data_IF_100924816282
#
_entry.id   IF_100924816282
#
_cell.length_a   1.000
_cell.length_b   1.000
_cell.length_c   1.000
_cell.angle_alpha   90.00
_cell.angle_beta   90.00
_cell.angle_gamma   90.00
#
_symmetry.space_group_name_H-M   'P 1'
#
loop_
_entity.id
_entity.type
_entity.pdbx_description
1 polymer ?
#
# COMPACT_ATOMS: atom_id res chain seq x y z
N UNK A 1 28.89 -73.20 28.16
CA UNK A 1 28.00 -73.86 27.84
C UNK A 1 27.32 -73.14 26.58
N UNK A 2 27.43 -73.21 25.22
CA UNK A 2 26.58 -73.51 24.37
C UNK A 2 26.03 -71.13 24.13
N UNK A 3 26.74 -70.52 22.94
CA UNK A 3 26.25 -69.64 22.26
C UNK A 3 25.23 -69.62 21.66
N UNK A 4 25.02 -68.29 20.44
CA UNK A 4 24.81 -67.26 20.55
C UNK A 4 23.32 -66.04 19.95
N UNK A 5 23.89 -65.41 19.84
CA UNK A 5 23.25 -64.65 18.58
C UNK A 5 23.80 -63.01 18.36
N UNK A 6 24.36 -62.37 17.06
CA UNK A 6 24.45 -60.92 17.25
C UNK A 6 23.60 -60.61 16.03
N UNK A 7 23.14 -59.06 16.04
CA UNK A 7 22.89 -58.22 15.11
C UNK A 7 22.30 -56.96 15.52
N UNK A 8 23.33 -56.00 15.38
CA UNK A 8 23.40 -55.02 14.22
C UNK A 8 23.34 -53.27 14.62
N UNK A 9 23.19 -52.40 13.92
CA UNK A 9 23.41 -51.07 14.35
C UNK A 9 22.45 -50.13 14.46
N UNK A 10 22.20 -49.26 15.50
CA UNK A 10 21.37 -48.35 16.23
C UNK A 10 21.13 -47.38 14.92
N UNK A 11 19.45 -47.41 14.31
CA UNK A 11 18.94 -46.74 13.50
C UNK A 11 18.64 -44.96 14.72
N UNK A 12 18.93 -43.96 13.99
CA UNK A 12 19.09 -42.89 14.05
C UNK A 12 17.15 -42.54 14.71
N UNK A 13 16.96 -42.29 15.65
CA UNK A 13 15.49 -41.61 16.02
C UNK A 13 15.08 -40.20 15.16
N UNK A 14 13.99 -40.99 14.68
CA UNK A 14 13.05 -39.86 13.71
C UNK A 14 12.29 -39.54 15.07
N UNK A 15 12.07 -38.22 15.56
CA UNK A 15 11.11 -37.42 16.34
C UNK A 15 10.41 -36.87 15.27
N UNK A 16 9.31 -37.71 15.04
CA UNK A 16 8.27 -37.29 14.09
C UNK A 16 7.01 -36.73 14.89
N UNK A 17 7.10 -34.80 14.40
CA UNK A 17 6.33 -34.25 15.33
C UNK A 17 4.88 -34.48 14.94
N UNK A 18 3.97 -34.81 15.55
CA UNK A 18 1.94 -34.99 15.07
C UNK A 18 1.49 -33.52 15.28
N UNK A 19 1.48 -32.85 14.01
CA UNK A 19 0.63 -32.49 14.02
C UNK A 19 0.57 -31.24 12.01
N UNK A 20 0.55 -31.81 11.13
CA UNK A 20 0.14 -31.16 10.30
C UNK A 20 -1.58 -32.02 9.67
N UNK A 21 -2.47 -31.80 11.16
CA UNK A 21 -3.93 -32.10 10.41
C UNK A 21 -4.01 -30.45 9.83
N UNK A 22 -4.50 -30.68 8.76
CA UNK A 22 -5.42 -29.65 7.95
C UNK A 22 -6.19 -29.54 8.61
N UNK A 23 -6.81 -28.45 9.16
CA UNK A 23 -8.11 -27.78 10.18
C UNK A 23 -9.07 -28.08 8.79
N UNK A 24 -9.44 -29.35 8.12
CA UNK A 24 -11.17 -29.31 7.83
C UNK A 24 -12.03 -28.31 8.32
N UNK A 25 -11.73 -26.96 8.23
CA UNK A 25 -13.26 -26.15 8.78
C UNK A 25 -13.98 -26.83 7.52
N UNK A 26 -15.10 -27.42 7.99
CA UNK A 26 -16.15 -27.99 7.21
C UNK A 26 -16.70 -26.88 6.67
N UNK A 27 -16.58 -26.49 4.92
CA UNK A 27 -16.95 -25.64 4.14
C UNK A 27 -18.66 -25.35 5.21
N UNK A 28 -18.61 -24.64 5.47
CA UNK A 28 -19.99 -23.80 5.98
C UNK A 28 -20.76 -23.14 4.84
N UNK A 29 -21.53 -24.71 4.53
CA UNK A 29 -22.50 -24.82 3.37
C UNK A 29 -24.32 -24.23 4.34
N UNK A 30 -24.18 -23.20 4.74
CA UNK A 30 -25.94 -22.53 5.20
C UNK A 30 -25.14 -20.95 5.54
N UNK A 31 -23.87 -20.24 6.09
CA UNK A 31 -24.70 -18.83 6.34
C UNK A 31 -25.46 -18.39 5.29
N UNK A 32 -26.30 -18.18 5.94
CA UNK A 32 -27.26 -17.24 5.05
C UNK A 32 -26.66 -15.45 5.70
N UNK A 33 -26.65 -14.61 4.66
CA UNK A 33 -26.28 -13.17 5.14
C UNK A 33 -27.45 -13.12 6.30
N UNK A 34 -26.95 -12.39 7.63
CA UNK A 34 -27.62 -11.83 8.10
C UNK A 34 -26.92 -10.59 9.14
N UNK A 35 -28.09 -9.55 8.65
CA UNK A 35 -27.53 -7.83 9.57
C UNK A 35 -27.39 -8.10 11.38
N UNK A 36 -26.39 -7.28 11.33
CA UNK A 36 -26.22 -7.46 12.85
C UNK A 36 -26.17 -6.39 13.10
N UNK A 37 -26.22 -5.90 14.80
CA UNK A 37 -26.65 -4.85 15.10
C UNK A 37 -25.22 -4.73 16.18
N UNK A 38 -24.33 -3.62 16.20
CA UNK A 38 -23.38 -3.89 16.92
C UNK A 38 -23.56 -1.72 17.36
N UNK A 39 -22.33 -2.17 18.24
CA UNK A 39 -22.21 -0.80 18.38
C UNK A 39 -20.55 0.22 18.47
N UNK A 40 -20.84 1.26 17.60
CA UNK A 40 -19.80 1.93 17.28
C UNK A 40 -19.24 2.61 18.10
N UNK A 41 -17.49 2.96 17.90
CA UNK A 41 -17.28 4.19 18.63
C UNK A 41 -16.64 5.59 17.87
N UNK A 42 -17.27 6.50 18.21
CA UNK A 42 -17.03 7.74 17.28
C UNK A 42 -16.47 8.82 18.43
N UNK A 43 -16.01 9.98 17.58
CA UNK A 43 -15.54 11.10 18.52
C UNK A 43 -16.64 11.96 19.04
N UNK A 44 -16.47 11.96 20.46
CA UNK A 44 -17.06 12.67 21.42
C UNK A 44 -17.69 13.99 20.66
N UNK A 45 -19.22 14.19 21.26
CA UNK A 45 -19.85 15.71 20.82
C UNK A 45 -18.79 16.55 21.88
N UNK A 46 -17.97 16.91 21.53
CA UNK A 46 -17.75 17.92 22.85
C UNK A 46 -17.21 19.40 22.14
N UNK A 47 -17.87 20.66 22.47
CA UNK A 47 -17.35 22.11 21.99
C UNK A 47 -15.79 22.30 22.05
N UNK A 48 -15.25 21.78 22.66
CA UNK A 48 -13.80 21.62 22.69
C UNK A 48 -13.43 21.65 20.80
N UNK A 49 -13.84 20.86 20.44
CA UNK A 49 -13.62 20.80 19.48
C UNK A 49 -14.00 21.56 18.17
N UNK A 50 -14.83 22.52 18.82
CA UNK A 50 -15.13 23.45 17.60
C UNK A 50 -13.99 24.64 17.61
N UNK A 51 -12.91 25.00 18.97
CA UNK A 51 -12.35 25.88 19.12
C UNK A 51 -10.45 25.34 18.99
N UNK A 52 -10.57 23.51 19.10
CA UNK A 52 -9.55 23.15 19.08
C UNK A 52 -9.28 21.90 18.82
N UNK A 53 -8.83 21.79 17.20
CA UNK A 53 -8.40 20.62 16.19
C UNK A 53 -7.85 19.81 17.47
N UNK A 54 -8.71 18.32 16.83
CA UNK A 54 -8.45 16.84 17.29
C UNK A 54 -6.85 16.51 17.20
N UNK A 55 -6.55 15.90 18.14
CA UNK A 55 -5.02 15.70 18.08
C UNK A 55 -5.35 14.02 18.86
N UNK A 56 -4.03 13.01 18.10
CA UNK A 56 -4.35 11.81 18.51
C UNK A 56 -2.70 11.58 18.30
N UNK A 57 -2.47 10.72 19.28
CA UNK A 57 -0.86 10.48 19.69
C UNK A 57 -0.56 9.33 19.63
N UNK A 58 0.28 8.92 19.00
CA UNK A 58 0.52 7.32 18.20
C UNK A 58 1.89 6.47 18.84
N UNK A 59 2.30 5.28 19.00
CA UNK A 59 1.15 4.30 19.12
C UNK A 59 0.37 4.32 20.52
N UNK A 60 1.15 4.33 21.34
CA UNK A 60 0.74 3.81 22.61
C UNK A 60 -0.66 4.80 23.28
N UNK A 61 -1.75 4.65 23.32
CA UNK A 61 -3.17 5.43 23.77
C UNK A 61 -2.79 5.48 25.52
N UNK A 62 -2.38 4.41 25.53
CA UNK A 62 -2.46 3.93 27.34
C UNK A 62 -1.15 5.16 28.15
N UNK A 63 0.14 5.51 27.41
CA UNK A 63 0.66 6.12 27.88
C UNK A 63 0.84 7.56 27.40
N UNK A 64 -0.15 8.27 26.75
CA UNK A 64 -0.48 9.50 25.86
C UNK A 64 -1.60 9.93 26.34
N UNK A 65 -2.55 8.97 27.20
CA UNK A 65 -3.97 9.93 28.17
C UNK A 65 -4.16 11.35 27.81
N UNK A 66 -2.91 11.90 27.93
CA UNK A 66 -2.97 13.64 28.53
C UNK A 66 -2.27 14.44 27.55
N UNK A 67 -1.48 13.82 26.33
CA UNK A 67 -1.41 14.24 24.95
C UNK A 67 -2.02 14.15 23.86
N UNK A 68 -3.15 12.98 23.80
CA UNK A 68 -4.08 13.26 23.18
C UNK A 68 -5.58 14.08 23.32
N UNK A 69 -5.85 14.97 22.69
CA UNK A 69 -7.56 15.70 23.05
C UNK A 69 -8.61 14.54 22.45
N UNK A 70 -8.73 13.73 21.54
CA UNK A 70 -9.23 12.62 21.27
C UNK A 70 -10.40 11.93 22.53
N UNK A 71 -11.30 11.67 22.23
CA UNK A 71 -12.16 11.30 23.53
C UNK A 71 -13.22 10.44 22.45
N UNK A 72 -13.11 8.50 22.27
CA UNK A 72 -14.13 8.40 21.88
C UNK A 72 -15.66 7.64 22.80
N UNK A 73 -16.72 7.92 22.31
CA UNK A 73 -17.43 7.57 23.01
C UNK A 73 -18.48 6.26 21.77
N UNK A 74 -18.90 5.03 22.81
CA UNK A 74 -20.45 4.83 21.94
C UNK A 74 -21.63 5.66 21.84
N UNK A 75 -21.77 5.31 20.09
CA UNK A 75 -22.88 5.63 19.48
C UNK A 75 -23.90 4.51 19.53
N UNK A 76 -24.88 4.85 19.24
CA UNK A 76 -26.05 4.00 19.48
C UNK A 76 -26.29 2.87 19.19
N UNK A 77 -26.93 1.71 19.15
CA UNK A 77 -26.78 0.32 17.98
C UNK A 77 -27.04 1.20 16.52
N UNK A 78 -26.22 0.24 15.56
CA UNK A 78 -26.18 0.70 14.40
C UNK A 78 -26.58 -0.69 13.34
N UNK A 79 -27.21 -1.13 12.55
CA UNK A 79 -27.17 -1.99 11.86
C UNK A 79 -26.18 -2.26 11.29
N UNK A 80 -24.92 -3.04 10.65
CA UNK A 80 -24.43 -3.63 9.61
C UNK A 80 -25.10 -4.28 8.64
N UNK A 81 -25.02 -3.96 7.56
CA UNK A 81 -25.84 -4.56 6.78
C UNK A 81 -24.85 -6.35 5.67
N UNK A 82 -25.36 -7.21 5.75
CA UNK A 82 -24.12 -7.95 5.39
C UNK A 82 -24.42 -8.33 3.63
N UNK A 83 -23.21 -8.34 3.05
CA UNK A 83 -23.15 -7.91 1.39
C UNK A 83 -23.18 -9.36 0.97
N UNK A 84 -23.19 -10.45 1.61
CA UNK A 84 -22.49 -11.98 0.97
C UNK A 84 -23.36 -12.01 -0.22
N UNK A 85 -25.08 -11.92 -0.30
CA UNK A 85 -25.52 -11.71 -1.15
C UNK A 85 -25.69 -10.78 -1.91
N UNK A 86 -24.99 -9.75 -2.31
CA UNK A 86 -25.06 -8.34 -2.78
C UNK A 86 -23.77 -7.93 -3.07
N UNK A 87 -23.00 -9.01 -3.12
CA UNK A 87 -21.62 -8.90 -3.29
C UNK A 87 -20.48 -7.78 -4.30
N UNK A 88 -21.50 -7.70 -5.60
CA UNK A 88 -21.91 -7.43 -6.59
C UNK A 88 -22.08 -5.50 -6.73
N UNK A 89 -22.81 -5.31 -5.95
CA UNK A 89 -24.19 -4.13 -5.79
C UNK A 89 -23.29 -2.78 -5.70
N UNK A 90 -21.37 -2.88 -5.27
CA UNK A 90 -21.12 -2.15 -4.83
C UNK A 90 -19.79 -1.30 -5.62
N UNK A 91 -19.95 0.04 -5.68
CA UNK A 91 -18.63 -0.15 -6.24
C UNK A 91 -17.96 1.67 -5.90
N UNK A 92 -16.39 1.56 -6.04
CA UNK A 92 -15.57 2.80 -5.73
C UNK A 92 -16.27 3.95 -5.82
N UNK A 93 -17.22 4.46 -7.16
CA UNK A 93 -17.62 5.92 -7.05
C UNK A 93 -18.94 6.28 -6.68
N UNK A 94 -19.66 5.07 -6.54
CA UNK A 94 -21.06 5.50 -6.06
C UNK A 94 -21.06 4.87 -4.43
N UNK A 95 -19.90 3.84 -4.20
CA UNK A 95 -20.42 3.60 -2.52
C UNK A 95 -18.97 4.14 -1.84
N UNK A 96 -17.97 4.19 -2.54
CA UNK A 96 -16.25 4.50 -1.77
C UNK A 96 -15.73 3.57 -1.53
N UNK A 97 -16.47 1.99 -1.67
CA UNK A 97 -16.12 0.77 -1.58
C UNK A 97 -16.65 -0.37 -2.85
N UNK A 98 -15.86 -1.34 -2.72
CA UNK A 98 -16.22 -2.36 -3.81
C UNK A 98 -15.38 -3.16 -3.36
N UNK A 99 -16.11 -4.20 -3.26
CA UNK A 99 -15.63 -6.16 -2.89
C UNK A 99 -15.51 -6.80 -4.37
N UNK A 100 -14.02 -7.41 -4.37
CA UNK A 100 -13.48 -8.28 -5.37
C UNK A 100 -13.31 -9.59 -5.43
N UNK A 101 -13.54 -10.51 -5.92
CA UNK A 101 -13.00 -12.08 -5.66
C UNK A 101 -11.94 -11.90 -6.91
N UNK A 102 -10.77 -12.37 -5.50
CA UNK A 102 -9.48 -12.28 -6.16
C UNK A 102 -8.45 -13.55 -5.85
N UNK A 103 -8.99 -14.31 -5.79
CA UNK A 103 -8.25 -15.67 -4.96
C UNK A 103 -6.37 -15.63 -5.30
N UNK A 104 -5.58 -15.98 -3.93
CA UNK A 104 -4.23 -15.70 -4.39
C UNK A 104 -3.31 -17.16 -3.94
N UNK A 105 -2.43 -17.87 -4.34
CA UNK A 105 -1.71 -18.74 -3.98
C UNK A 105 -0.32 -18.40 -3.00
N UNK A 106 -0.42 -16.85 -2.79
CA UNK A 106 0.27 -16.20 -2.10
C UNK A 106 0.13 -16.98 -0.59
N UNK A 107 1.44 -17.98 0.32
CA UNK A 107 1.46 -17.82 1.75
C UNK A 107 2.58 -17.35 2.52
N UNK A 108 3.59 -16.72 1.75
CA UNK A 108 4.51 -16.04 2.90
C UNK A 108 4.64 -14.69 3.35
N UNK A 109 3.07 -14.52 3.74
CA UNK A 109 2.52 -13.04 4.84
C UNK A 109 3.69 -12.65 5.81
N UNK A 110 4.79 -13.48 5.91
CA UNK A 110 6.00 -13.17 7.20
C UNK A 110 7.19 -12.54 6.28
N UNK A 111 6.69 -12.82 5.15
CA UNK A 111 8.19 -12.32 4.57
C UNK A 111 7.82 -10.54 3.77
N UNK A 112 8.92 -9.72 3.96
CA UNK A 112 8.49 -8.19 3.33
C UNK A 112 8.85 -8.13 1.84
N UNK A 113 10.17 -9.38 1.43
CA UNK A 113 10.77 -9.33 0.57
C UNK A 113 9.75 -10.27 -0.48
N UNK A 114 8.86 -11.05 0.11
CA UNK A 114 8.08 -11.78 -1.32
C UNK A 114 6.85 -10.93 -1.11
N UNK A 115 6.03 -10.29 -0.22
CA UNK A 115 5.38 -9.20 0.00
C UNK A 115 5.42 -8.20 -1.32
N UNK A 116 6.79 -7.61 -1.48
CA UNK A 116 7.16 -6.76 -2.26
C UNK A 116 7.55 -7.01 -3.64
N UNK A 117 7.59 -8.05 -3.89
CA UNK A 117 8.06 -8.88 -5.10
C UNK A 117 6.85 -9.65 -5.47
N UNK A 118 5.97 -10.45 -5.28
CA UNK A 118 4.82 -11.47 -6.15
C UNK A 118 3.52 -9.98 -5.76
N UNK A 119 3.29 -10.37 -3.95
CA UNK A 119 2.17 -10.13 -3.77
C UNK A 119 1.53 -8.11 -4.33
N UNK A 120 2.50 -7.70 -4.20
CA UNK A 120 2.22 -6.17 -5.22
C UNK A 120 1.69 -6.22 -6.55
N UNK A 121 2.61 -7.00 -7.20
CA UNK A 121 1.69 -7.31 -8.36
C UNK A 121 1.10 -7.99 -9.22
N UNK A 122 0.14 -9.21 -8.08
CA UNK A 122 -0.86 -9.55 -8.08
C UNK A 122 -1.88 -8.34 -7.78
N UNK A 123 -2.02 -7.57 -7.14
CA UNK A 123 -2.31 -6.31 -6.16
C UNK A 123 -2.83 -5.28 -7.26
N UNK A 124 -1.25 -5.18 -8.25
CA UNK A 124 -1.45 -3.95 -9.14
C UNK A 124 -2.21 -4.72 -10.54
N UNK A 125 -2.52 -6.27 -10.71
CA UNK A 125 -3.33 -6.40 -11.53
C UNK A 125 -4.74 -6.43 -11.32
N UNK A 126 -5.05 -6.35 -9.88
CA UNK A 126 -6.39 -6.18 -9.38
C UNK A 126 -7.02 -4.99 -8.96
N UNK A 127 -6.38 -4.48 -9.10
CA UNK A 127 -6.46 -2.66 -9.38
C UNK A 127 -6.56 -2.11 -10.68
N UNK A 128 -5.84 -2.90 -11.76
CA UNK A 128 -6.25 -2.33 -13.16
C UNK A 128 -7.55 -3.10 -13.88
N UNK A 129 -7.98 -3.78 -13.39
CA UNK A 129 -9.03 -4.48 -13.64
C UNK A 129 -10.33 -4.12 -12.95
N UNK A 130 -10.16 -4.05 -12.09
CA UNK A 130 -11.76 -3.44 -11.02
C UNK A 130 -11.50 -1.58 -11.06
N UNK A 131 -10.45 -1.05 -11.23
CA UNK A 131 -10.64 0.39 -11.20
C UNK A 131 -10.83 1.16 -12.38
N UNK A 132 -11.31 1.83 -12.73
CA UNK A 132 -11.33 2.78 -14.09
C UNK A 132 -10.38 3.94 -13.86
N UNK A 133 -9.76 3.86 -15.10
CA UNK A 133 -8.27 5.31 -14.99
C UNK A 133 -7.42 4.62 -14.45
N UNK A 134 -6.86 3.93 -13.96
CA UNK A 134 -5.98 2.90 -13.68
C UNK A 134 -4.60 3.22 -14.19
N UNK A 135 -4.29 4.54 -14.40
CA UNK A 135 -2.62 4.93 -15.64
C UNK A 135 -1.73 4.64 -14.62
N UNK A 136 -1.68 5.23 -13.40
CA UNK A 136 -0.28 4.81 -12.73
C UNK A 136 -0.73 4.64 -11.15
N UNK A 137 -0.13 3.10 -10.94
CA UNK A 137 -0.42 3.08 -9.27
C UNK A 137 1.13 2.81 -8.57
N UNK A 138 0.54 3.84 -7.76
CA UNK A 138 1.98 3.48 -6.37
C UNK A 138 1.14 2.88 -4.95
N UNK A 139 2.19 1.73 -4.78
CA UNK A 139 1.82 1.33 -3.37
C UNK A 139 2.90 1.89 -2.52
N UNK A 140 2.68 2.18 -1.10
CA UNK A 140 3.02 3.27 -0.12
C UNK A 140 3.06 2.85 0.94
N UNK A 141 2.51 1.54 1.80
CA UNK A 141 2.18 1.62 3.09
C UNK A 141 1.37 0.14 2.92
N UNK A 142 2.04 -0.74 3.72
CA UNK A 142 1.44 -2.10 3.62
C UNK A 142 1.58 -2.76 5.52
N UNK A 143 0.80 -2.76 6.03
CA UNK A 143 0.29 -3.72 7.18
C UNK A 143 -0.48 -5.22 7.66
N UNK A 144 0.78 -5.97 8.12
CA UNK A 144 -0.44 -7.03 8.79
C UNK A 144 -0.76 -6.85 9.56
N UNK A 145 -1.95 -6.92 10.59
CA UNK A 145 -2.91 -7.51 11.64
C UNK A 145 -2.43 -8.67 12.65
N UNK A 146 -2.47 -8.85 13.28
CA UNK A 146 -2.55 -9.99 14.20
C UNK A 146 -3.27 -9.79 15.59
N UNK A 147 -3.66 -10.11 16.08
CA UNK A 147 -4.57 -10.35 17.48
C UNK A 147 -3.11 -10.45 18.28
N UNK A 148 -1.93 -9.59 18.46
CA UNK A 148 -1.04 -9.43 19.39
C UNK A 148 -1.54 -8.29 20.03
N UNK A 149 -0.69 -8.50 21.41
CA UNK A 149 -0.84 -7.29 22.58
C UNK A 149 -0.22 -5.76 21.75
N UNK A 150 -0.80 -4.69 21.91
CA UNK A 150 -0.16 -3.52 20.99
C UNK A 150 0.76 -3.05 21.24
N UNK A 151 2.02 -2.86 20.04
CA UNK A 151 3.25 -2.41 19.70
C UNK A 151 4.20 -3.84 19.45
N UNK A 152 3.26 -5.12 19.47
CA UNK A 152 4.47 -6.42 18.91
C UNK A 152 4.51 -6.30 17.74
N UNK A 153 6.23 -6.26 17.21
CA UNK A 153 6.66 -6.46 15.72
C UNK A 153 6.17 -8.13 15.59
N UNK A 154 6.24 -8.53 14.20
CA UNK A 154 6.69 -9.54 13.86
C UNK A 154 8.78 -9.31 13.90
N UNK A 155 8.82 -10.53 13.29
CA UNK A 155 10.58 -11.00 14.24
C UNK A 155 11.23 -9.85 12.28
N UNK A 156 10.46 -10.09 11.68
CA UNK A 156 11.19 -9.36 10.36
C UNK A 156 10.40 -8.12 10.06
N UNK A 157 9.77 -6.70 10.97
CA UNK A 157 9.87 -5.59 11.07
C UNK A 157 8.80 -4.78 11.17
N UNK A 158 7.42 -5.77 10.53
CA UNK A 158 6.28 -5.79 10.36
C UNK A 158 5.51 -5.10 11.30
N UNK A 159 4.93 -3.72 11.45
CA UNK A 159 4.17 -3.26 12.04
C UNK A 159 2.73 -3.91 12.33
N UNK A 160 2.33 -4.54 13.72
CA UNK A 160 1.44 -5.26 14.04
C UNK A 160 0.72 -4.27 15.32
N UNK A 161 -0.15 -3.56 14.44
CA UNK A 161 -0.93 -2.68 15.36
C UNK A 161 -2.46 -3.51 15.44
N UNK A 162 -2.93 -2.77 16.60
CA UNK A 162 -3.99 -3.25 16.90
C UNK A 162 -5.27 -2.75 16.26
N UNK A 163 -5.81 -3.42 16.67
CA UNK A 163 -7.43 -3.35 15.43
C UNK A 163 -7.93 -1.86 15.62
N UNK A 164 -8.04 -0.80 14.53
CA UNK A 164 -8.60 0.12 14.89
C UNK A 164 -10.50 0.51 14.81
N UNK A 165 -10.56 0.03 16.25
CA UNK A 165 -12.27 0.82 16.84
C UNK A 165 -12.71 1.73 16.29
N UNK A 166 -11.97 3.02 16.29
CA UNK A 166 -12.82 4.21 15.70
C UNK A 166 -13.19 4.06 14.64
N UNK A 167 -14.38 4.96 14.11
CA UNK A 167 -14.51 5.21 13.42
C UNK A 167 -14.14 6.17 12.43
N UNK A 168 -13.49 6.44 11.62
CA UNK A 168 -12.33 6.93 10.59
C UNK A 168 -12.22 7.22 8.83
N UNK A 169 -11.77 8.11 9.25
CA UNK A 169 -10.63 7.88 7.41
C UNK A 169 -9.25 7.69 7.72
N UNK A 170 -8.49 7.10 7.28
CA UNK A 170 -6.78 7.30 7.30
C UNK A 170 -6.46 8.33 6.83
N UNK A 171 -7.02 9.21 5.80
CA UNK A 171 -6.27 10.26 5.78
C UNK A 171 -7.83 11.26 5.15
N UNK A 172 -7.54 12.37 5.18
CA UNK A 172 -8.18 14.28 5.25
C UNK A 172 -7.62 14.32 3.41
N UNK A 173 -8.14 15.25 3.11
CA UNK A 173 -7.67 15.87 1.70
C UNK A 173 -6.49 16.81 1.75
N UNK A 174 -5.99 17.26 2.72
CA UNK A 174 -4.59 18.00 3.27
C UNK A 174 -3.55 16.63 3.12
N UNK A 175 -3.35 15.99 4.01
CA UNK A 175 -2.93 14.65 4.61
C UNK A 175 -2.74 13.66 2.60
N UNK A 176 -3.61 13.88 2.05
CA UNK A 176 -3.69 13.38 0.68
C UNK A 176 -2.71 13.79 -0.44
N UNK A 177 -2.95 15.22 -0.47
CA UNK A 177 -2.36 16.04 -1.06
C UNK A 177 -0.64 16.07 -0.66
N UNK A 178 -0.68 16.22 0.45
CA UNK A 178 0.64 16.02 1.02
C UNK A 178 1.05 15.03 0.63
N UNK A 179 1.06 13.49 0.34
CA UNK A 179 1.27 12.56 0.52
C UNK A 179 1.33 12.74 -1.26
N UNK A 180 0.88 12.37 -1.94
CA UNK A 180 0.70 12.97 -3.21
C UNK A 180 2.34 13.69 -3.83
N UNK A 181 2.49 14.50 -3.22
CA UNK A 181 3.50 15.76 -3.17
C UNK A 181 5.08 14.92 -3.18
N UNK A 182 4.78 14.92 -1.90
CA UNK A 182 6.22 14.02 -1.15
C UNK A 182 6.58 12.51 -2.01
N UNK A 183 5.65 11.78 -2.16
CA UNK A 183 5.65 10.11 -3.26
C UNK A 183 6.12 10.53 -4.41
N UNK A 184 5.49 11.41 -4.86
CA UNK A 184 5.55 11.56 -6.56
C UNK A 184 6.55 12.41 -7.21
N UNK A 185 7.14 13.65 -6.00
CA UNK A 185 7.56 14.48 -6.63
C UNK A 185 7.76 14.99 -7.60
N UNK A 186 8.24 15.22 -8.84
CA UNK A 186 8.23 16.44 -9.77
C UNK A 186 6.93 15.89 -10.74
N UNK A 187 6.60 14.35 -10.27
CA UNK A 187 5.63 14.26 -10.99
C UNK A 187 3.96 14.87 -10.43
N UNK A 188 4.31 15.45 -9.45
CA UNK A 188 3.22 15.65 -8.13
C UNK A 188 2.15 16.78 -9.03
N UNK A 189 2.22 17.51 -10.05
CA UNK A 189 1.79 18.84 -10.73
C UNK A 189 1.31 18.15 -12.33
N UNK A 190 1.63 16.95 -12.64
CA UNK A 190 1.16 16.53 -13.71
C UNK A 190 -0.03 16.19 -12.93
N UNK A 191 0.13 14.87 -12.28
CA UNK A 191 -1.07 14.01 -12.18
C UNK A 191 -1.96 14.38 -11.03
N UNK A 192 -1.87 15.67 -10.09
CA UNK A 192 -2.97 15.93 -9.57
C UNK A 192 -3.35 16.82 -10.59
N UNK A 193 -3.40 17.61 -11.61
CA UNK A 193 -4.73 17.76 -13.02
C UNK A 193 -5.24 17.02 -13.16
N UNK A 194 -5.11 15.61 -13.48
CA UNK A 194 -5.98 14.30 -13.23
C UNK A 194 -6.92 13.86 -12.16
N UNK A 195 -7.38 12.61 -12.25
CA UNK A 195 -7.39 12.21 -10.80
C UNK A 195 -6.81 11.08 -10.03
N UNK A 196 -6.64 12.02 -8.61
CA UNK A 196 -6.15 10.78 -7.98
C UNK A 196 -7.03 10.41 -6.70
N UNK A 197 -6.74 8.88 -6.63
CA UNK A 197 -7.46 8.06 -5.50
C UNK A 197 -6.37 7.13 -4.59
N UNK A 198 -6.85 7.95 -3.42
CA UNK A 198 -6.47 6.94 -2.14
C UNK A 198 -7.07 5.93 -1.75
N UNK A 199 -6.79 4.49 -2.10
CA UNK A 199 -7.73 3.19 -2.37
C UNK A 199 -6.40 2.16 -1.24
N UNK A 200 -7.46 1.60 -0.14
CA UNK A 200 -6.78 0.97 0.54
C UNK A 200 -7.47 -1.01 0.27
N UNK A 201 -6.59 -1.64 0.38
CA UNK A 201 -6.78 -3.00 -0.47
C UNK A 201 -7.05 -4.16 1.02
N UNK A 202 -7.67 -4.37 1.51
CA UNK A 202 -7.67 -4.93 2.89
C UNK A 202 -8.18 -6.50 2.72
N UNK A 203 -7.46 -7.44 2.93
CA UNK A 203 -7.60 -9.02 2.90
C UNK A 203 -7.48 -10.05 4.31
N UNK A 204 -8.44 -10.71 4.55
CA UNK A 204 -8.35 -11.60 5.38
C UNK A 204 -6.75 -12.40 5.00
N UNK A 205 -6.22 -13.00 5.51
CA UNK A 205 -4.93 -13.78 5.27
C UNK A 205 -4.94 -15.22 6.15
N UNK A 206 -4.91 -16.13 5.47
CA UNK A 206 -5.08 -17.80 5.82
C UNK A 206 -6.46 -18.33 6.32
N UNK A 207 -6.92 -17.43 6.71
CA UNK A 207 -8.69 -18.10 6.84
C UNK A 207 -9.28 -16.87 6.78
N UNK A 208 -10.88 -17.51 7.13
CA UNK A 208 -12.07 -16.55 6.83
C UNK A 208 -11.85 -15.77 7.82
N UNK A 209 -12.84 -14.78 8.02
CA UNK A 209 -13.12 -13.58 9.29
C UNK A 209 -13.92 -14.26 10.55
N UNK A 210 -13.92 -14.65 11.67
CA UNK A 210 -14.77 -15.19 12.86
C UNK A 210 -15.28 -14.69 13.80
N UNK A 211 -13.87 -13.73 13.92
CA UNK A 211 -14.16 -12.67 15.13
C UNK A 211 -14.34 -11.35 15.46
N UNK A 212 -13.40 -10.59 14.20
CA UNK A 212 -13.30 -9.33 14.17
C UNK A 212 -13.39 -8.50 12.87
N UNK A 213 -14.69 -8.24 12.34
CA UNK A 213 -14.85 -8.13 11.10
C UNK A 213 -14.12 -6.26 11.11
N UNK A 214 -14.37 -5.94 9.58
CA UNK A 214 -14.32 -4.84 9.19
C UNK A 214 -15.16 -4.42 8.53
N UNK A 215 -16.19 -3.41 9.33
CA UNK A 215 -17.13 -2.67 8.65
C UNK A 215 -16.63 -1.51 7.91
N UNK A 216 -17.28 -1.19 7.05
CA UNK A 216 -17.72 0.12 6.10
C UNK A 216 -18.45 0.66 5.70
N UNK A 217 -18.84 2.41 5.85
CA UNK A 217 -19.60 3.17 5.42
C UNK A 217 -19.76 3.31 4.26
N UNK A 218 -20.99 3.52 3.10
CA UNK A 218 -21.02 4.48 1.79
C UNK A 218 -20.56 5.70 1.97
N UNK A 219 -19.88 6.26 1.13
CA UNK A 219 -19.25 7.27 1.29
C UNK A 219 -20.43 7.91 0.81
N UNK A 220 -21.19 7.79 -0.25
CA UNK A 220 -22.59 8.48 -0.52
C UNK A 220 -23.65 9.08 1.13
N UNK A 221 -23.55 8.53 1.59
CA UNK A 221 -24.37 8.93 3.24
C UNK A 221 -23.82 9.72 3.64
N UNK A 222 -22.37 10.21 3.13
CA UNK A 222 -21.68 11.11 4.06
C UNK A 222 -22.24 12.96 4.03
N UNK A 223 -21.87 13.89 4.91
CA UNK A 223 -22.32 15.25 4.73
C UNK A 223 -20.57 15.61 4.87
N UNK A 224 -21.26 16.80 4.41
CA UNK A 224 -19.97 18.16 5.05
C UNK A 224 -19.91 18.47 6.14
N UNK A 225 -18.99 18.18 6.89
CA UNK A 225 -18.83 18.46 8.30
C UNK A 225 -18.90 16.66 9.42
N UNK A 226 -19.17 15.77 8.72
CA UNK A 226 -19.37 14.60 9.33
C UNK A 226 -17.70 14.11 9.87
N UNK A 227 -16.84 14.13 9.21
CA UNK A 227 -15.29 13.91 9.27
C UNK A 227 -14.49 15.29 9.39
N UNK A 228 -13.83 15.28 10.91
CA UNK A 228 -13.21 16.19 11.56
C UNK A 228 -11.87 15.78 11.62
N UNK A 229 -10.87 16.73 10.83
CA UNK A 229 -9.59 16.64 10.72
C UNK A 229 -8.92 16.36 11.92
N UNK A 230 -8.28 15.23 12.35
CA UNK A 230 -7.26 15.04 13.51
C UNK A 230 -5.79 14.66 12.98
N UNK A 231 -5.08 15.63 13.65
CA UNK A 231 -3.71 15.76 13.87
C UNK A 231 -3.34 14.50 14.27
N UNK A 232 -2.27 13.62 13.67
CA UNK A 232 -1.00 12.56 14.29
C UNK A 232 -0.09 13.22 15.06
N UNK A 233 0.75 12.85 15.91
CA UNK A 233 2.24 13.07 16.49
C UNK A 233 2.74 11.68 17.00
N UNK A 234 3.62 11.35 16.70
CA UNK A 234 4.87 10.86 17.21
C UNK A 234 4.56 10.46 19.01
N UNK A 235 4.82 9.34 19.46
CA UNK A 235 4.52 9.56 20.79
C UNK A 235 5.97 9.92 21.32
N UNK A 236 7.35 8.90 20.51
CA UNK A 236 8.47 9.36 21.16
C UNK A 236 9.39 10.38 21.02
N UNK A 237 8.67 11.08 20.02
CA UNK A 237 9.48 12.41 19.31
C UNK A 237 8.42 13.57 19.29
N UNK A 238 7.13 13.07 19.68
CA UNK A 238 6.11 14.62 19.70
C UNK A 238 5.74 15.18 18.25
N UNK A 239 6.58 14.81 17.35
CA UNK A 239 6.61 15.49 15.84
C UNK A 239 5.39 15.09 15.20
N UNK A 240 5.08 15.76 14.65
CA UNK A 240 3.56 16.10 13.66
C UNK A 240 4.18 14.86 12.38
N UNK A 241 2.98 14.00 12.72
CA UNK A 241 2.88 13.12 11.30
C UNK A 241 2.32 13.02 10.31
N UNK A 242 1.36 13.30 10.48
CA UNK A 242 0.36 13.24 9.21
C UNK A 242 -1.21 13.99 9.96
N UNK A 243 -2.72 13.54 8.90
CA UNK A 243 -3.55 14.35 9.44
C UNK A 243 -4.63 12.76 9.13
N UNK A 244 -5.61 12.34 9.90
CA UNK A 244 -6.64 11.58 9.68
C UNK A 244 -8.37 12.11 9.92
N UNK A 245 -9.16 11.31 9.46
CA UNK A 245 -10.57 11.47 9.63
C UNK A 245 -11.15 10.91 11.03
N UNK A 246 -11.43 11.85 11.93
CA UNK A 246 -12.40 11.27 13.03
C UNK A 246 -13.68 11.84 12.99
N UNK A 247 -15.10 10.66 12.98
CA UNK A 247 -16.19 11.01 13.14
C UNK A 247 -16.71 11.05 14.09
N UNK A 248 -17.89 12.46 14.43
CA UNK A 248 -18.67 12.56 15.55
C UNK A 248 -19.69 11.88 14.58
N UNK A 249 -20.74 10.98 15.57
CA UNK A 249 -21.92 10.39 14.97
C UNK A 249 -23.48 11.29 15.16
N UNK A 250 -23.86 10.70 13.57
CA UNK A 250 -24.90 11.14 13.10
C UNK A 250 -25.90 10.05 13.18
N UNK A 251 -27.09 10.02 13.35
CA UNK A 251 -27.86 9.33 12.24
C UNK A 251 -27.83 9.13 10.22
N UNK A 252 -28.14 8.29 9.97
CA UNK A 252 -27.92 7.97 8.43
C UNK A 252 -26.76 7.66 8.07
N UNK A 253 -25.50 6.77 9.18
CA UNK A 253 -24.63 6.20 8.18
C UNK A 253 -25.12 4.90 7.36
N UNK A 254 -24.77 4.56 6.43
CA UNK A 254 -25.39 3.07 5.98
C UNK A 254 -23.94 2.28 6.23
N UNK A 255 -24.02 1.49 6.55
CA UNK A 255 -22.97 0.34 6.88
C UNK A 255 -23.15 -1.02 6.11
N UNK A 256 -21.90 -1.39 6.07
CA UNK A 256 -21.94 -2.94 5.51
C UNK A 256 -20.76 -3.84 6.04
N UNK A 257 -20.83 -4.74 5.85
CA UNK A 257 -19.55 -5.57 6.35
C UNK A 257 -20.08 -6.86 5.11
N UNK A 258 -18.64 -7.93 4.74
CA UNK A 258 -18.97 -8.85 4.28
C UNK A 258 -19.24 -10.16 5.13
N UNK A 259 -20.34 -11.46 5.66
CA UNK A 259 -20.00 -12.18 6.76
C UNK A 259 -19.10 -13.29 5.99
N UNK A 260 -18.57 -13.81 6.85
CA UNK A 260 -17.11 -14.66 5.70
C UNK A 260 -16.38 -14.53 5.26
N UNK A 261 -15.99 -13.72 5.09
CA UNK A 261 -14.87 -12.89 4.49
C UNK A 261 -13.59 -13.70 4.16
N UNK A 262 -13.51 -14.41 3.27
CA UNK A 262 -12.53 -15.56 3.06
C UNK A 262 -11.21 -14.64 2.24
N UNK A 263 -9.93 -15.33 2.73
CA UNK A 263 -8.91 -14.82 1.96
C UNK A 263 -8.98 -14.70 0.20
N UNK A 264 -10.16 -15.42 -0.06
CA UNK A 264 -10.16 -15.06 -1.46
C UNK A 264 -11.16 -13.76 -2.17
N UNK A 265 -11.62 -13.26 -1.53
CA UNK A 265 -12.38 -11.79 -1.01
C UNK A 265 -11.35 -10.40 -0.73
N UNK A 266 -11.39 -9.64 -1.25
CA UNK A 266 -10.75 -8.67 -0.95
C UNK A 266 -12.16 -7.42 -0.67
N UNK A 267 -11.61 -6.31 0.03
CA UNK A 267 -12.42 -4.93 -0.09
C UNK A 267 -11.32 -4.09 -0.21
N UNK A 268 -11.89 -2.94 -1.66
CA UNK A 268 -11.11 -1.67 -2.38
C UNK A 268 -11.87 -0.58 -1.75
N UNK A 269 -11.45 0.29 -0.97
CA UNK A 269 -12.07 1.41 -0.29
C UNK A 269 -11.66 2.41 -0.53
N UNK A 270 -11.58 3.54 -0.72
CA UNK A 270 -11.66 4.56 -0.58
C UNK A 270 -11.26 5.90 0.45
N UNK A 271 -9.89 5.89 0.41
CA UNK A 271 -9.39 7.10 1.59
C UNK A 271 -9.75 8.63 1.40
N UNK A 272 -9.71 8.55 -0.33
CA UNK A 272 -9.60 10.51 -0.90
C UNK A 272 -9.79 9.96 -2.40
N UNK A 273 -10.50 10.97 -3.00
CA UNK A 273 -10.88 11.10 -4.44
C UNK A 273 -11.18 12.69 -4.71
N UNK A 274 -9.89 12.95 -5.63
CA UNK A 274 -9.73 13.91 -6.41
C UNK A 274 -11.09 14.37 -6.93
N UNK A 275 -11.95 13.60 -7.50
CA UNK A 275 -13.33 13.93 -8.56
C UNK A 275 -14.29 14.50 -7.43
N UNK A 276 -14.49 15.84 -7.92
CA UNK A 276 -15.41 16.38 -7.27
C UNK A 276 -17.02 16.22 -7.46
N UNK A 277 -17.11 15.83 -8.93
CA UNK A 277 -18.15 15.13 -8.89
C UNK A 277 -18.78 13.81 -8.21
N UNK A 278 -18.05 13.20 -7.13
CA UNK A 278 -18.64 12.15 -6.39
C UNK A 278 -19.27 12.75 -5.12
N UNK A 279 -20.50 11.67 -4.91
CA UNK A 279 -20.82 12.03 -3.73
C UNK A 279 -19.77 11.19 -2.77
N UNK A 280 -19.22 9.84 -3.59
CA UNK A 280 -18.82 8.65 -2.40
C UNK A 280 -17.27 8.85 -2.72
N UNK A 281 -16.35 9.96 -2.17
CA UNK A 281 -15.14 10.29 -2.28
C UNK A 281 -14.21 9.88 -1.43
N UNK A 282 -14.90 9.20 0.19
CA UNK A 282 -13.82 8.44 0.90
C UNK A 282 -15.15 7.30 1.29
N UNK A 283 -14.36 6.36 2.23
CA UNK A 283 -15.13 5.26 2.78
C UNK A 283 -15.17 5.36 4.36
N UNK A 284 -16.52 5.53 5.61
CA UNK A 284 -15.65 4.75 6.40
C UNK A 284 -15.20 3.90 6.91
N UNK A 285 -14.77 3.39 7.87
CA UNK A 285 -14.33 2.05 8.43
C UNK A 285 -14.00 2.00 9.69
N UNK A 286 -13.70 0.62 10.33
CA UNK A 286 -13.64 0.88 11.19
C UNK A 286 -14.24 -1.06 11.83
N UNK A 287 -12.98 -1.47 12.45
CA UNK A 287 -12.90 -2.89 12.97
C UNK A 287 -14.07 -2.68 14.42
N UNK A 288 -14.97 -4.17 13.74
CA UNK A 288 -16.38 -4.48 14.92
C UNK A 288 -16.25 -5.61 15.42
N UNK A 289 -16.34 -6.50 16.29
CA UNK A 289 -16.23 -7.53 16.80
C UNK A 289 -17.84 -8.05 16.33
N UNK A 290 -17.90 -9.08 15.88
CA UNK A 290 -18.82 -10.15 15.77
C UNK A 290 -19.68 -10.66 17.07
N UNK A 291 -21.04 -10.65 16.79
CA UNK A 291 -21.82 -11.14 17.96
C UNK A 291 -21.27 -12.51 18.54
N UNK A 292 -20.96 -12.56 19.37
CA UNK A 292 -20.62 -13.97 20.43
C UNK A 292 -20.91 -15.27 20.00
N UNK A 293 -22.36 -15.49 19.74
CA UNK A 293 -22.90 -16.61 19.20
C UNK A 293 -22.26 -16.87 18.18
N UNK A 294 -21.87 -16.09 17.12
CA UNK A 294 -21.60 -16.62 15.67
C UNK A 294 -20.06 -17.00 15.85
N UNK A 295 -19.35 -16.60 16.89
CA UNK A 295 -17.87 -16.74 16.96
C UNK A 295 -18.08 -18.40 17.59
N UNK A 296 -17.35 -19.35 16.69
CA UNK A 296 -17.12 -20.82 16.76
C UNK A 296 -16.02 -20.55 18.03
N UNK A 297 -16.49 -21.40 19.22
CA UNK A 297 -15.24 -22.23 20.22
C UNK A 297 -13.82 -22.16 20.15
N UNK A 298 -13.63 -22.15 19.24
CA UNK A 298 -11.85 -22.56 19.05
C UNK A 298 -11.74 -21.87 17.03
N UNK A 299 -12.90 -20.65 17.31
CA UNK A 299 -11.97 -19.76 15.89
C UNK A 299 -11.25 -18.99 16.08
N UNK A 300 -9.94 -19.24 14.81
CA UNK A 300 -8.97 -18.40 15.13
C UNK A 300 -9.15 -16.93 14.89
N UNK A 301 -8.11 -16.62 16.02
CA UNK A 301 -8.14 -15.02 15.88
C UNK A 301 -8.22 -14.24 14.62
N UNK A 302 -8.82 -12.88 14.28
CA UNK A 302 -8.42 -12.86 12.46
C UNK A 302 -6.65 -12.21 12.26
N UNK A 303 -6.35 -12.80 11.56
CA UNK A 303 -5.29 -12.29 10.68
C UNK A 303 -6.07 -11.24 9.36
N UNK A 304 -5.20 -10.49 9.14
CA UNK A 304 -5.33 -9.71 8.02
C UNK A 304 -4.41 -8.95 6.89
N UNK A 305 -4.13 -8.19 6.03
CA UNK A 305 -3.16 -7.56 5.45
C UNK A 305 -4.17 -6.53 4.54
N UNK A 306 -3.53 -5.15 4.89
CA UNK A 306 -3.90 -3.98 4.33
C UNK A 306 -2.71 -3.30 3.47
N UNK A 307 -2.83 -3.27 2.13
CA UNK A 307 -2.02 -2.29 1.33
C UNK A 307 -2.35 -1.06 0.84
N UNK A 308 -1.81 -0.07 0.70
CA UNK A 308 -2.39 1.69 0.47
C UNK A 308 -1.72 1.84 -0.30
N UNK A 309 -2.50 1.68 -1.59
CA UNK A 309 -2.29 2.57 -3.12
C UNK A 309 -2.72 4.13 -3.24
N UNK A 310 -1.42 4.53 -4.02
CA UNK A 310 -2.31 5.71 -4.81
C UNK A 310 -2.42 5.61 -6.70
N UNK A 311 -3.55 5.75 -6.55
CA UNK A 311 -4.07 5.37 -8.33
C UNK A 311 -4.49 6.52 -8.86
N UNK A 312 -4.07 6.43 -10.25
CA UNK A 312 -3.75 8.05 -10.53
C UNK A 312 -4.71 7.69 -11.96
N UNK A 313 -5.20 8.56 -12.47
CA UNK A 313 -5.94 8.88 -14.05
C UNK A 313 -4.74 10.15 -14.70
N UNK A 314 -4.37 10.17 -15.62
CA UNK A 314 -4.08 10.87 -16.05
C UNK A 314 -4.36 12.11 -16.89
N UNK A 315 -4.27 13.62 -16.62
CA UNK A 315 -5.00 14.57 -17.27
C UNK A 315 -5.33 14.55 -18.82
N UNK A 316 -6.56 14.58 -19.64
CA UNK A 316 -6.46 14.19 -20.94
C UNK A 316 -6.05 15.27 -22.03
N UNK A 317 -5.08 14.71 -22.98
CA UNK A 317 -3.94 15.44 -23.50
C UNK A 317 -3.99 16.93 -23.96
N UNK A 318 -5.43 17.44 -23.64
CA UNK A 318 -5.87 18.71 -24.04
C UNK A 318 -5.42 20.13 -22.64
N UNK A 319 -5.53 18.88 -21.50
CA UNK A 319 -4.75 19.77 -20.42
C UNK A 319 -2.89 19.70 -20.42
N UNK A 320 -2.60 19.42 -21.01
CA UNK A 320 -1.27 19.29 -21.38
C UNK A 320 -0.31 19.87 -22.10
N UNK A 321 -1.31 21.16 -23.18
CA UNK A 321 -0.38 22.32 -23.74
C UNK A 321 -0.12 23.03 -22.91
N UNK A 322 0.38 23.40 -21.84
CA UNK A 322 1.18 24.96 -21.32
C UNK A 322 1.36 25.93 -22.34
N UNK A 323 0.20 26.31 -22.32
CA UNK A 323 0.43 28.43 -23.11
C UNK A 323 1.60 28.77 -21.94
N UNK A 324 2.14 29.38 -22.41
CA UNK A 324 2.83 30.17 -21.62
C UNK A 324 2.29 31.92 -21.46
N UNK A 325 1.47 31.74 -20.54
CA UNK A 325 1.11 32.82 -19.94
C UNK A 325 1.25 33.31 -18.53
N UNK A 326 2.48 34.08 -18.43
CA UNK A 326 2.47 35.09 -17.39
C UNK A 326 3.59 34.75 -16.32
N UNK A 327 4.37 36.26 -16.03
CA UNK A 327 6.11 35.36 -15.14
C UNK A 327 5.27 35.38 -13.53
N UNK A 328 5.39 34.13 -12.85
CA UNK A 328 5.39 34.10 -11.53
C UNK A 328 7.08 34.55 -11.14
N UNK A 329 6.83 35.58 -10.02
CA UNK A 329 7.58 36.44 -8.95
C UNK A 329 8.89 35.83 -9.18
N UNK A 330 9.85 36.55 -8.90
CA UNK A 330 11.44 35.70 -9.33
C UNK A 330 11.64 35.43 -7.80
N UNK A 331 11.69 33.86 -7.80
CA UNK A 331 12.25 33.24 -6.89
C UNK A 331 13.58 33.39 -6.82
N UNK A 332 14.54 33.93 -5.85
CA UNK A 332 16.04 33.78 -5.82
C UNK A 332 16.48 32.38 -6.43
N UNK A 333 17.52 32.45 -6.99
CA UNK A 333 18.41 31.16 -7.78
C UNK A 333 19.06 31.52 -7.09
N UNK A 334 20.52 30.29 -6.06
CA UNK A 334 21.68 30.28 -6.08
C UNK A 334 21.81 29.73 -7.57
N UNK A 335 22.81 30.66 -8.10
CA UNK A 335 23.23 30.04 -9.70
C UNK A 335 24.19 28.50 -9.37
N UNK A 336 23.47 27.64 -9.70
CA UNK A 336 25.14 26.22 -9.60
C UNK A 336 25.62 26.49 -10.89
N UNK A 337 27.04 26.90 -11.09
CA UNK A 337 27.35 26.66 -12.80
C UNK A 337 27.90 24.99 -11.99
N UNK A 338 27.49 24.26 -13.50
CA UNK A 338 27.92 23.00 -13.48
C UNK A 338 29.38 23.76 -13.82
N UNK A 339 30.27 23.35 -13.22
CA UNK A 339 32.27 23.03 -14.03
C UNK A 339 32.20 21.70 -14.43
N UNK A 340 32.58 22.01 -15.74
CA UNK A 340 32.83 20.63 -17.15
C UNK A 340 34.03 19.88 -16.21
N UNK A 341 33.74 19.07 -15.75
CA UNK A 341 34.51 18.21 -15.07
C UNK A 341 34.51 16.59 -14.46
N UNK A 342 33.21 16.31 -14.44
CA UNK A 342 33.06 15.36 -13.79
C UNK A 342 33.35 13.85 -14.83
N UNK A 343 34.31 13.65 -14.34
CA UNK A 343 35.08 11.91 -14.63
C UNK A 343 34.48 11.07 -13.60
N UNK A 344 33.75 9.87 -14.27
CA UNK A 344 33.11 9.22 -13.27
C UNK A 344 34.07 7.62 -12.25
N UNK A 345 35.31 7.88 -12.13
CA UNK A 345 36.06 6.77 -11.78
C UNK A 345 36.74 6.90 -10.20
N UNK A 346 35.96 8.04 -9.56
CA UNK A 346 37.05 7.88 -8.40
C UNK A 346 36.05 8.04 -7.03
N UNK A 347 35.28 6.46 -7.18
CA UNK A 347 33.96 6.29 -5.82
C UNK A 347 34.50 5.16 -5.37
N UNK A 348 35.82 4.35 -5.59
CA UNK A 348 36.42 3.01 -5.05
C UNK A 348 37.57 3.48 -3.68
N UNK A 349 37.04 3.79 -2.65
CA UNK A 349 38.09 4.08 -1.72
C UNK A 349 37.27 4.26 -0.95
N UNK A 350 36.07 3.97 0.03
CA UNK A 350 35.63 3.94 1.35
C UNK A 350 35.04 2.95 1.89
N UNK A 351 35.47 1.70 1.85
CA UNK A 351 34.49 0.68 2.47
C UNK A 351 35.24 0.90 4.20
N UNK A 352 33.84 1.55 4.40
CA UNK A 352 33.89 1.64 5.80
C UNK A 352 32.58 0.18 6.05
N UNK A 353 33.22 -0.52 7.10
CA UNK A 353 31.97 -1.87 6.74
C UNK A 353 30.71 -1.46 7.66
N UNK A 354 29.65 -0.85 6.55
CA UNK A 354 27.98 -0.44 6.86
C UNK A 354 27.82 -2.53 7.19
N UNK A 355 28.43 -2.36 8.98
CA UNK A 355 27.33 -3.43 9.85
C UNK A 355 25.91 -2.80 9.43
N UNK A 356 25.43 -3.77 9.09
CA UNK A 356 23.67 -3.88 8.92
C UNK A 356 23.50 -3.49 10.17
N UNK A 357 22.94 -2.09 10.81
CA UNK A 357 22.03 -1.64 11.45
C UNK A 357 20.53 -2.36 11.86
N UNK A 358 20.25 -3.26 12.82
CA UNK A 358 19.24 -4.13 12.75
C UNK A 358 18.22 -3.21 13.77
N UNK A 359 18.28 -2.04 14.17
CA UNK A 359 17.70 -1.37 14.92
C UNK A 359 17.24 0.58 14.36
N UNK A 360 15.92 -0.23 13.45
CA UNK A 360 15.57 0.73 12.53
C UNK A 360 13.36 0.59 13.41
N UNK A 361 13.50 1.62 13.86
CA UNK A 361 11.99 2.57 14.33
C UNK A 361 11.12 2.78 13.42
N UNK A 362 9.59 2.58 13.42
CA UNK A 362 8.71 2.73 12.32
C UNK A 362 8.55 4.47 11.36
N UNK A 363 9.69 4.40 11.08
CA UNK A 363 9.81 5.55 9.87
C UNK A 363 10.31 5.34 8.56
N UNK A 364 10.76 4.28 8.39
CA UNK A 364 11.51 3.83 7.42
C UNK A 364 10.85 2.74 6.11
N UNK A 365 9.67 2.00 6.67
CA UNK A 365 9.06 1.22 5.80
C UNK A 365 8.89 1.66 4.47
N UNK A 366 8.42 2.61 4.45
CA UNK A 366 7.71 3.51 2.94
C UNK A 366 9.21 4.29 2.05
N UNK A 367 10.10 4.39 2.56
CA UNK A 367 11.02 4.85 2.37
C UNK A 367 12.37 3.94 1.77
N UNK A 368 12.08 2.61 2.60
CA UNK A 368 13.00 1.34 1.79
C UNK A 368 12.46 0.51 0.82
N UNK A 369 10.76 0.82 0.68
CA UNK A 369 10.08 0.00 -0.75
C UNK A 369 10.04 0.90 -1.47
N UNK A 370 9.81 2.00 -1.49
CA UNK A 370 10.10 3.12 -2.67
C UNK A 370 11.64 3.37 -2.93
N UNK A 371 12.66 3.30 -1.89
CA UNK A 371 14.19 3.03 -2.72
C UNK A 371 14.28 1.90 -2.71
N UNK A 372 13.75 0.37 -2.87
CA UNK A 372 14.26 -0.48 -3.74
C UNK A 372 13.47 -0.55 -4.54
N UNK A 373 12.12 -0.23 -4.94
CA UNK A 373 11.61 0.04 -6.39
C UNK A 373 12.55 0.65 -7.02
N UNK A 374 12.97 1.93 -6.48
CA UNK A 374 14.03 2.99 -7.28
C UNK A 374 15.30 2.51 -7.57
N UNK A 375 15.57 2.01 -6.41
CA UNK A 375 17.40 1.41 -6.86
C UNK A 375 16.89 -0.12 -7.67
N UNK A 376 15.82 -0.65 -7.85
CA UNK A 376 15.35 -1.67 -8.88
C UNK A 376 15.30 -0.58 -10.45
N UNK A 377 14.49 0.49 -10.26
CA UNK A 377 14.63 0.50 -11.53
C UNK A 377 16.14 1.74 -12.17
N UNK A 378 16.55 2.15 -11.19
CA UNK A 378 17.93 2.61 -11.35
C UNK A 378 18.82 1.59 -12.51
N UNK A 379 18.88 0.35 -11.64
CA UNK A 379 19.13 -0.77 -12.03
C UNK A 379 19.20 -1.31 -13.43
N UNK A 380 17.62 -0.99 -13.88
CA UNK A 380 16.97 -1.56 -15.07
C UNK A 380 17.41 -0.33 -15.95
N UNK A 381 17.11 0.53 -15.61
CA UNK A 381 17.38 1.73 -16.40
C UNK A 381 19.27 2.04 -16.78
N UNK A 382 20.24 1.44 -16.36
CA UNK A 382 21.41 1.30 -15.85
C UNK A 382 22.19 0.41 -17.06
N UNK A 383 21.39 -0.89 -17.06
CA UNK A 383 21.60 -2.05 -17.71
C UNK A 383 21.35 -1.71 -19.36
N UNK A 384 19.51 -1.03 -19.45
CA UNK A 384 19.18 -0.35 -21.11
C UNK A 384 20.38 0.59 -21.57
N UNK A 385 20.76 1.56 -20.57
CA UNK A 385 21.79 2.31 -21.31
C UNK A 385 23.15 1.36 -21.50
N UNK A 386 23.56 0.84 -20.76
CA UNK A 386 24.74 -0.27 -21.00
C UNK A 386 24.54 -1.12 -22.50
N UNK A 387 23.21 -1.25 -22.50
CA UNK A 387 23.09 -2.17 -24.01
C UNK A 387 22.56 -1.24 -25.43
N UNK A 388 21.72 0.02 -24.99
CA UNK A 388 21.97 0.87 -26.15
C UNK A 388 23.46 1.35 -26.49
N UNK A 389 24.41 1.17 -25.42
CA UNK A 389 25.50 1.98 -25.47
C UNK A 389 26.69 0.65 -26.55
N UNK A 390 25.98 -0.49 -26.12
CA UNK A 390 26.78 -1.61 -27.16
C UNK A 390 26.35 -1.54 -28.36
N UNK A 391 25.09 -1.57 -28.62
CA UNK A 391 24.47 -1.10 -29.64
C UNK A 391 24.99 -0.03 -30.64
N UNK A 392 24.89 0.95 -30.32
CA UNK A 392 26.13 2.24 -30.76
C UNK A 392 27.22 1.98 -30.95
N UNK A 393 27.87 1.22 -30.05
CA UNK A 393 29.52 0.71 -30.58
C UNK A 393 29.74 -0.30 -31.86
N UNK A 394 28.63 -1.24 -31.80
CA UNK A 394 28.67 -1.94 -33.02
C UNK A 394 27.74 -1.57 -34.42
N UNK A 395 27.27 -0.63 -34.37
CA UNK A 395 26.64 0.69 -35.31
C UNK A 395 28.03 1.88 -36.21
N UNK A 396 28.80 1.65 -34.80
CA UNK A 396 29.85 2.56 -35.31
C UNK A 396 30.75 1.86 -36.48
N UNK A 397 31.24 0.46 -35.27
CA UNK A 397 31.82 -0.29 -36.18
C UNK A 397 31.82 -0.71 -37.87
N UNK A 398 30.48 -1.62 -37.97
CA UNK A 398 29.50 -1.28 -39.45
C UNK A 398 30.04 -0.40 -40.17
N UNK A 399 29.40 0.93 -39.68
CA UNK A 399 29.55 2.25 -40.49
C UNK A 399 31.10 2.68 -41.07
N UNK A 400 32.22 2.35 -39.61
CA UNK A 400 33.58 2.23 -40.06
C UNK A 400 33.88 1.16 -41.38
N UNK A 401 33.22 -0.38 -41.08
CA UNK A 401 33.41 -0.84 -42.28
C UNK A 401 32.81 -0.68 -43.74
N UNK A 402 31.82 -0.20 -43.90
CA UNK A 402 31.42 0.19 -44.95
C UNK A 402 31.73 1.82 -45.57
N UNK A 403 32.32 2.68 -44.72
CA UNK A 403 33.50 3.69 -44.95
C UNK A 403 34.77 3.35 -46.10
N UNK A 404 35.09 2.09 -45.09
CA UNK A 404 36.43 1.56 -45.52
C UNK A 404 36.46 0.99 -47.14
N UNK A 405 35.02 0.08 -47.36
CA UNK A 405 34.88 -0.50 -48.77
C UNK A 405 34.70 0.67 -49.60
N UNK A 406 33.95 2.00 -49.42
CA UNK A 406 33.09 2.67 -50.06
C UNK A 406 35.11 3.32 -50.32
N UNK A 407 35.65 3.76 -49.85
CA UNK A 407 37.51 4.29 -49.92
C UNK A 407 37.62 3.10 -50.90
N UNK A 408 37.82 1.77 -50.88
CA UNK A 408 38.03 0.93 -51.42
C UNK A 408 38.00 1.12 -53.11
N UNK A 409 36.57 1.14 -53.42
CA UNK A 409 36.04 1.35 -54.22
C UNK A 409 35.99 2.18 -55.28
N UNK A 410 36.20 3.44 -54.47
CA UNK A 410 36.55 4.70 -54.98
C UNK A 410 38.10 4.70 -55.14
N UNK A 411 38.77 4.33 -54.73
CA UNK A 411 40.56 4.16 -55.00
C UNK A 411 40.99 3.43 -56.33
N UNK A 412 39.84 2.17 -56.32
CA UNK A 412 39.83 1.09 -57.83
C UNK A 412 39.39 2.39 -59.04
N UNK A 413 37.84 2.90 -58.92
CA UNK A 413 37.63 4.32 -60.08
C UNK A 413 38.63 5.11 -60.35
N UNK A 414 39.53 5.18 -59.43
CA UNK A 414 40.46 6.38 -59.75
C UNK A 414 41.60 5.57 -60.48
N UNK A 415 41.88 4.40 -60.74
CA UNK A 415 43.10 3.57 -61.22
C UNK A 415 42.97 4.32 -62.91
N UNK A 416 43.88 5.20 -63.77
CA UNK A 416 44.05 5.52 -64.68
C UNK A 416 43.98 4.15 -65.80
N UNK A 417 43.51 4.55 -66.71
CA UNK A 417 42.88 3.09 -67.81
C UNK A 417 44.32 3.57 -68.38
N UNK A 418 45.07 2.86 -68.14
CA UNK A 418 46.48 2.34 -69.22
C UNK A 418 46.23 1.62 -70.29
N UNK A 419 45.58 2.33 -71.46
CA UNK A 419 45.65 2.20 -73.16
C UNK A 419 46.87 1.70 -73.45
N UNK A 420 46.62 0.17 -74.30
CA UNK A 420 47.55 -0.66 -74.61
C UNK A 420 48.62 -0.36 -75.84
#
# INVERSE_FOLDING_TARGET
MSKPCRDGPKAAAETGYPGSGKIVIESIASHKPQDIEVTLRYLAKDPLYDHIKPLQVTPNFATTAHLSNVQLTPGPPEILHDVLDHFQDFSLDTHGFQYVHAPTDFSAWTSQSDLTSSYLSELDHVLRENVDGCDEILFYDLRTRHALPSGSRTSEGLSSNPFARQVHTDNTPSSALEKIQQLTGMKAEFLLRGRCRLINLWRPIKHPVFDCGLAVASGASLRAGDVRECDRRRADTGAYWDTMGVVQYRPGFEWYYLSNHSPDDIILFKNFDSDESLDAKICLHTAFDLPPESILANAPQRESIEVRALVFTFPPPSLGRLQPSAPLLPLIKPALKLDSGYEPDQLTSSLHSLAVRTDIDECTEVKDAELLLRKRRIRDLEQMVRDLAREGHDLRAQSAVQQGRIRDLEALVDRPVVSP
#
